data_IF_402899527428
#
_entry.id   IF_402899527428
#
_cell.length_a   1.000
_cell.length_b   1.000
_cell.length_c   1.000
_cell.angle_alpha   90.00
_cell.angle_beta   90.00
_cell.angle_gamma   90.00
#
_symmetry.space_group_name_H-M   'P 1'
#
loop_
_entity.id
_entity.type
_entity.pdbx_description
1 polymer ?
#
# COMPACT_ATOMS: atom_id res chain seq x y z
N UNK A 1 -3.40 21.59 11.70
CA UNK A 1 -1.95 21.55 11.72
C UNK A 1 -1.84 19.91 10.45
N UNK A 2 -1.30 20.44 9.70
CA UNK A 2 -0.53 19.03 8.98
C UNK A 2 0.62 18.73 9.11
N UNK A 3 0.51 17.34 8.91
CA UNK A 3 1.35 16.11 9.32
C UNK A 3 1.97 15.54 7.76
N UNK A 4 3.07 15.53 7.48
CA UNK A 4 3.96 15.39 6.02
C UNK A 4 4.88 14.32 6.62
N UNK A 5 4.91 13.00 5.65
CA UNK A 5 5.00 11.54 5.60
C UNK A 5 5.95 11.48 4.37
N UNK A 6 7.19 10.94 4.41
CA UNK A 6 7.84 10.67 2.93
C UNK A 6 7.81 9.12 3.01
N UNK A 7 7.65 8.72 1.92
CA UNK A 7 7.17 7.51 1.10
C UNK A 7 8.59 6.63 0.56
N UNK A 8 8.63 5.73 0.72
CA UNK A 8 9.42 4.73 -0.07
C UNK A 8 8.78 3.37 -0.05
N UNK A 9 8.91 2.97 -1.42
CA UNK A 9 8.28 1.49 -1.49
C UNK A 9 8.91 0.40 -2.57
N UNK A 10 8.74 -0.51 -2.27
CA UNK A 10 9.21 -1.56 -3.43
C UNK A 10 10.67 -1.36 -4.01
N UNK A 11 12.01 -1.34 -2.61
CA UNK A 11 12.71 -1.32 -2.62
C UNK A 11 13.57 -2.31 -3.41
N UNK A 12 13.30 -3.48 -3.57
CA UNK A 12 13.73 -4.91 -4.15
C UNK A 12 15.38 -5.01 -4.19
N UNK A 13 16.19 -4.71 -3.28
CA UNK A 13 17.31 -4.66 -3.03
C UNK A 13 18.04 -5.84 -3.44
N UNK A 14 18.44 -6.11 -4.54
CA UNK A 14 19.19 -7.57 -4.65
C UNK A 14 19.31 -7.68 -5.85
N UNK A 15 19.98 -8.88 -6.51
CA UNK A 15 20.12 -8.73 -8.24
C UNK A 15 18.72 -8.59 -8.93
N UNK A 16 18.74 -7.63 -10.14
CA UNK A 16 18.28 -7.54 -10.94
C UNK A 16 17.20 -8.41 -11.24
N UNK A 17 15.81 -8.71 -11.76
CA UNK A 17 14.72 -9.40 -12.05
C UNK A 17 13.71 -8.79 -12.69
N UNK A 18 13.87 -9.43 -14.00
CA UNK A 18 12.83 -8.68 -14.92
C UNK A 18 12.76 -7.06 -14.99
N UNK A 19 11.99 -6.20 -14.42
CA UNK A 19 11.76 -5.10 -14.34
C UNK A 19 12.95 -4.00 -13.44
N UNK A 20 12.58 -5.12 -12.15
CA UNK A 20 13.28 -4.19 -11.29
C UNK A 20 15.01 -4.12 -10.96
N UNK A 21 15.79 -3.33 -10.92
CA UNK A 21 16.89 -2.87 -10.60
C UNK A 21 17.49 -2.68 -9.29
N UNK A 22 17.40 -4.00 -8.65
CA UNK A 22 17.69 -3.73 -7.51
C UNK A 22 19.19 -4.29 -6.82
N UNK A 23 20.13 -4.09 -8.17
CA UNK A 23 21.48 -3.63 -7.94
C UNK A 23 21.59 -1.86 -7.53
N UNK A 24 20.66 -0.67 -7.96
CA UNK A 24 20.59 0.20 -8.03
C UNK A 24 19.93 0.57 -6.55
N UNK A 25 19.87 -0.22 -5.66
CA UNK A 25 18.63 0.14 -4.25
C UNK A 25 19.54 1.14 -3.54
N UNK A 26 20.52 0.43 -2.98
CA UNK A 26 21.41 0.82 -1.94
C UNK A 26 22.22 2.87 -2.17
N UNK A 27 22.11 3.03 -3.36
CA UNK A 27 22.27 4.13 -4.18
C UNK A 27 21.05 5.42 -4.19
N UNK A 28 20.14 4.76 -4.60
CA UNK A 28 18.43 5.15 -4.39
C UNK A 28 18.21 5.11 -2.90
N UNK A 29 18.62 4.45 -1.92
CA UNK A 29 18.72 4.83 -0.33
C UNK A 29 19.07 5.69 -0.04
N UNK A 30 20.60 5.97 -0.18
CA UNK A 30 21.49 6.71 -0.38
C UNK A 30 20.59 8.20 -0.57
N UNK A 31 19.86 8.76 -1.76
CA UNK A 31 19.48 9.41 -2.32
C UNK A 31 18.13 9.80 -1.16
N UNK A 32 17.48 8.71 -1.16
CA UNK A 32 16.16 8.82 -0.50
C UNK A 32 16.27 9.35 1.18
N UNK A 33 17.58 8.98 1.78
CA UNK A 33 17.96 9.66 3.11
C UNK A 33 18.54 11.23 2.64
N UNK A 34 18.98 11.64 2.08
CA UNK A 34 18.68 12.91 1.62
C UNK A 34 17.90 13.76 1.03
N UNK A 35 16.91 13.38 0.51
CA UNK A 35 15.58 13.56 0.38
C UNK A 35 14.82 13.84 1.29
N UNK A 36 14.58 12.88 2.58
CA UNK A 36 13.73 13.22 3.65
C UNK A 36 14.06 14.41 4.34
N UNK A 37 15.97 14.47 4.55
CA UNK A 37 16.48 15.39 5.03
C UNK A 37 16.05 16.95 4.59
N UNK A 38 16.00 17.07 3.15
CA UNK A 38 15.67 18.22 2.60
C UNK A 38 14.02 18.27 2.69
N UNK A 39 13.34 17.26 2.86
CA UNK A 39 12.03 17.48 2.45
C UNK A 39 10.81 18.01 3.36
N UNK A 40 11.89 18.07 4.71
CA UNK A 40 11.16 18.49 6.30
C UNK A 40 10.10 17.56 6.61
N UNK A 41 9.90 16.52 6.90
CA UNK A 41 8.64 15.67 6.74
C UNK A 41 8.86 15.06 8.41
N UNK A 42 7.71 14.90 8.79
CA UNK A 42 7.90 14.37 10.46
C UNK A 42 8.18 12.76 10.69
N UNK A 43 7.99 11.72 9.61
CA UNK A 43 7.76 11.13 9.98
C UNK A 43 8.43 10.21 8.18
N UNK A 44 8.54 9.00 7.88
CA UNK A 44 8.69 8.48 6.76
C UNK A 44 7.81 7.22 7.00
N UNK A 45 7.03 6.10 5.80
CA UNK A 45 7.06 5.08 6.06
C UNK A 45 7.17 4.38 4.77
N UNK A 46 7.75 3.27 5.05
CA UNK A 46 8.38 2.20 4.16
C UNK A 46 7.12 1.22 3.86
N UNK A 47 6.65 1.30 3.06
CA UNK A 47 5.20 0.08 2.44
C UNK A 47 6.28 -1.33 2.21
N UNK A 48 6.88 -1.52 2.69
CA UNK A 48 7.43 -3.35 2.01
C UNK A 48 8.13 -3.28 0.84
N UNK A 49 8.43 -4.66 0.50
CA UNK A 49 9.50 -4.83 -0.67
C UNK A 49 10.25 -4.59 -0.38
N UNK A 50 10.94 -4.29 0.57
CA UNK A 50 12.62 -4.17 0.87
C UNK A 50 13.58 -4.99 0.04
N UNK A 51 13.36 -6.60 -0.36
CA UNK A 51 14.22 -7.01 -0.69
C UNK A 51 13.90 -7.79 -2.01
N UNK A 52 14.35 -8.13 -2.92
CA UNK A 52 14.02 -9.37 -3.96
C UNK A 52 14.43 -10.63 -3.33
N UNK A 53 13.60 -11.41 -3.14
CA UNK A 53 13.66 -12.61 -2.29
C UNK A 53 14.52 -13.93 -3.16
N UNK A 54 15.51 -14.65 -2.55
CA UNK A 54 16.58 -15.54 -2.92
C UNK A 54 15.95 -17.07 -2.05
N UNK A 55 16.72 -16.44 -0.89
CA UNK A 55 16.73 -17.94 0.02
C UNK A 55 16.66 -17.28 1.41
N UNK A 56 17.10 -18.05 2.47
CA UNK A 56 16.66 -17.29 3.59
C UNK A 56 17.77 -16.79 4.03
N UNK A 57 19.27 -17.05 3.89
CA UNK A 57 20.28 -16.88 4.54
C UNK A 57 20.77 -15.64 3.72
N UNK A 58 20.08 -15.46 2.17
CA UNK A 58 20.76 -14.44 1.18
C UNK A 58 19.62 -13.17 2.32
N UNK A 59 18.38 -13.67 2.07
CA UNK A 59 17.36 -12.32 2.76
C UNK A 59 17.81 -11.82 3.71
N UNK A 60 18.45 -12.86 4.93
CA UNK A 60 18.68 -12.19 6.15
C UNK A 60 19.74 -10.81 6.05
N UNK A 61 20.65 -11.17 5.12
CA UNK A 61 21.85 -10.44 4.41
C UNK A 61 21.68 -8.87 3.71
N UNK A 62 20.64 -9.27 2.54
CA UNK A 62 19.56 -7.89 1.89
C UNK A 62 18.93 -7.04 3.13
N UNK A 63 18.06 -7.77 3.97
CA UNK A 63 17.27 -6.98 4.77
C UNK A 63 17.85 -6.40 5.97
N UNK A 64 19.08 -7.02 6.42
CA UNK A 64 20.20 -6.00 7.26
C UNK A 64 20.80 -5.10 6.27
N UNK A 65 21.09 -5.70 4.97
CA UNK A 65 22.07 -4.21 4.31
C UNK A 65 21.11 -3.00 3.91
N UNK A 66 19.38 -3.31 3.65
CA UNK A 66 18.61 -2.31 4.00
C UNK A 66 18.42 -1.58 5.33
N UNK A 67 18.24 -2.24 6.15
CA UNK A 67 17.98 -2.25 7.51
C UNK A 67 18.87 -0.46 8.05
N UNK A 68 20.17 -1.04 7.41
CA UNK A 68 21.47 -0.22 7.83
C UNK A 68 21.10 1.16 6.94
N UNK A 69 20.73 1.07 5.49
CA UNK A 69 20.12 2.21 5.05
C UNK A 69 19.33 2.96 5.57
N UNK A 70 18.06 2.35 5.95
CA UNK A 70 17.62 3.25 7.15
C UNK A 70 17.77 3.73 8.07
N UNK A 71 18.82 3.23 8.72
CA UNK A 71 19.85 4.26 10.14
C UNK A 71 19.70 5.75 9.64
N UNK A 72 20.65 6.26 8.41
CA UNK A 72 20.88 6.94 8.31
C UNK A 72 19.47 8.14 7.65
N UNK A 73 18.88 7.53 7.83
CA UNK A 73 17.34 8.43 7.86
C UNK A 73 17.05 8.82 8.72
N UNK A 74 17.46 10.28 9.55
CA UNK A 74 17.21 10.85 11.00
C UNK A 74 15.93 11.00 11.07
N UNK A 75 15.14 10.47 10.39
CA UNK A 75 13.70 10.59 11.08
C UNK A 75 12.90 9.28 11.78
N UNK A 76 11.93 9.27 12.52
CA UNK A 76 10.98 7.95 13.04
C UNK A 76 10.39 7.58 11.86
N UNK A 77 10.96 5.84 11.30
CA UNK A 77 9.93 5.48 10.68
C UNK A 77 9.29 4.33 10.69
N UNK A 78 7.96 3.85 9.90
CA UNK A 78 6.92 2.73 9.91
C UNK A 78 7.52 2.15 9.01
N UNK A 79 7.58 0.53 9.28
CA UNK A 79 8.19 -0.25 8.61
C UNK A 79 6.64 -1.37 8.28
N UNK A 80 6.61 -1.41 7.03
CA UNK A 80 5.50 -2.68 6.68
C UNK A 80 6.34 -3.90 6.11
N UNK A 81 5.59 -4.72 6.08
CA UNK A 81 6.11 -6.32 5.26
C UNK A 81 5.73 -6.28 4.13
N UNK A 82 6.59 -6.19 2.95
CA UNK A 82 6.21 -6.61 1.88
C UNK A 82 5.70 -8.32 1.30
N UNK A 83 5.29 -8.73 -0.07
CA UNK A 83 5.15 -10.03 0.17
C UNK A 83 6.83 -10.95 0.17
N UNK A 84 7.66 -10.13 -0.68
CA UNK A 84 9.21 -10.12 -0.42
C UNK A 84 9.69 -10.21 0.38
N UNK A 85 9.48 -9.55 1.55
CA UNK A 85 10.69 -9.68 2.85
C UNK A 85 9.68 -10.65 3.70
N UNK A 86 8.37 -12.10 3.37
CA UNK A 86 8.01 -12.54 3.85
C UNK A 86 7.40 -14.17 3.12
N UNK A 87 8.74 -14.29 1.87
CA UNK A 87 8.85 -15.36 1.16
C UNK A 87 9.69 -16.42 2.01
N UNK A 88 10.76 -16.12 2.93
CA UNK A 88 11.94 -16.78 3.13
C UNK A 88 11.80 -16.30 4.87
N UNK A 89 11.09 -14.86 5.19
CA UNK A 89 11.50 -14.76 6.41
C UNK A 89 10.65 -14.33 7.35
N UNK A 90 10.55 -14.72 8.30
CA UNK A 90 9.16 -14.39 9.36
C UNK A 90 9.20 -13.19 9.76
N UNK A 91 8.21 -13.02 10.78
CA UNK A 91 7.92 -11.46 11.04
C UNK A 91 8.80 -11.37 11.97
N UNK A 92 9.16 -11.91 13.09
CA UNK A 92 10.05 -12.07 14.02
C UNK A 92 11.13 -11.94 13.58
N UNK A 93 11.31 -12.46 12.38
CA UNK A 93 13.29 -11.71 11.70
C UNK A 93 13.36 -10.62 11.20
N UNK A 94 12.40 -10.25 11.13
CA UNK A 94 12.02 -8.75 10.17
C UNK A 94 12.21 -8.23 11.56
N UNK A 95 11.70 -7.80 12.36
CA UNK A 95 11.08 -7.08 13.44
C UNK A 95 12.38 -7.07 14.09
N UNK A 96 13.45 -7.89 14.39
CA UNK A 96 14.59 -8.44 14.88
C UNK A 96 15.44 -6.99 14.31
N UNK A 97 15.64 -7.59 12.60
CA UNK A 97 16.26 -7.10 11.59
C UNK A 97 16.00 -5.09 12.14
N UNK A 98 15.14 -4.94 12.04
CA UNK A 98 14.27 -3.84 11.94
C UNK A 98 14.17 -2.94 13.07
N UNK A 99 14.94 -3.58 14.39
CA UNK A 99 14.14 -3.38 15.82
C UNK A 99 13.34 -2.76 15.87
N UNK A 100 11.95 -2.84 14.98
CA UNK A 100 10.86 -2.86 15.68
C UNK A 100 9.33 -3.76 15.55
N UNK A 101 8.25 -3.52 16.45
CA UNK A 101 7.30 -4.16 15.68
C UNK A 101 6.92 -4.02 14.29
N UNK A 102 6.51 -5.16 13.94
CA UNK A 102 5.64 -4.85 12.51
C UNK A 102 3.97 -5.52 12.87
N UNK A 103 3.95 -5.69 14.03
CA UNK A 103 1.97 -5.94 14.57
C UNK A 103 0.97 -4.41 13.36
N UNK A 104 -0.32 -4.45 13.77
CA UNK A 104 -1.09 -3.57 13.48
C UNK A 104 -0.65 -2.59 14.25
N UNK A 105 -0.74 -1.45 14.15
CA UNK A 105 -0.73 -0.09 14.95
C UNK A 105 -1.36 1.25 14.78
N UNK A 106 -1.84 1.93 15.24
CA UNK A 106 -2.21 2.82 15.15
C UNK A 106 -1.28 4.25 15.62
N UNK A 107 -1.51 5.31 15.02
CA UNK A 107 -0.72 6.45 15.38
C UNK A 107 -1.38 7.83 15.32
N UNK A 108 -1.62 9.42 16.12
CA UNK A 108 -2.32 9.71 16.21
C UNK A 108 -1.93 10.90 15.97
N UNK A 109 -1.20 11.40 14.72
CA UNK A 109 -0.36 12.57 14.86
C UNK A 109 -0.62 13.77 13.25
N UNK A 110 -0.83 15.06 13.91
CA UNK A 110 -1.25 16.28 12.98
C UNK A 110 -2.72 16.54 12.84
N UNK A 111 -3.75 15.83 13.50
CA UNK A 111 -4.99 15.66 13.72
C UNK A 111 -5.70 14.58 12.73
N UNK A 112 -4.25 13.46 12.48
CA UNK A 112 -4.92 12.13 11.04
C UNK A 112 -4.56 11.46 12.52
N UNK A 113 -5.52 10.06 11.79
CA UNK A 113 -4.78 8.92 12.62
C UNK A 113 -5.07 8.11 11.12
N UNK A 114 -3.10 7.74 11.72
CA UNK A 114 -2.43 6.51 10.48
C UNK A 114 -2.60 4.92 11.18
N UNK A 115 -3.26 4.34 10.52
CA UNK A 115 -3.71 3.05 10.72
C UNK A 115 -2.26 2.17 9.83
N UNK A 116 -1.50 1.58 10.66
CA UNK A 116 -0.61 0.74 9.95
C UNK A 116 -1.21 -0.77 9.78
N UNK A 117 -1.91 -0.92 8.61
CA UNK A 117 -2.34 -1.76 8.34
C UNK A 117 -1.47 -3.13 8.14
N UNK A 118 -1.14 -3.85 8.82
CA UNK A 118 0.38 -5.14 8.45
C UNK A 118 -0.81 -6.48 8.65
N UNK A 119 -1.36 -6.47 7.38
CA UNK A 119 -2.30 -7.68 6.87
C UNK A 119 -1.23 -8.46 6.72
N UNK A 120 -1.22 -10.16 6.43
CA UNK A 120 -0.39 -10.67 6.15
C UNK A 120 -0.52 -10.63 4.61
N UNK A 121 1.13 -10.54 4.47
CA UNK A 121 1.74 -10.55 2.76
C UNK A 121 2.37 -11.27 2.65
N UNK A 122 2.29 -13.07 3.57
CA UNK A 122 3.24 -13.91 2.75
C UNK A 122 2.15 -14.78 1.82
N UNK A 123 2.74 -14.59 0.23
CA UNK A 123 2.08 -15.44 -0.59
C UNK A 123 1.92 -17.06 -0.52
N UNK A 124 0.87 -17.63 -0.07
CA UNK A 124 0.97 -19.01 0.20
C UNK A 124 0.97 -19.54 -1.19
N UNK A 125 1.82 -20.47 -1.44
CA UNK A 125 1.49 -21.54 -2.59
C UNK A 125 1.15 -22.80 -2.38
N UNK A 126 0.61 -23.57 -3.05
CA UNK A 126 -0.11 -24.98 -3.08
C UNK A 126 -0.56 -25.58 -4.23
N UNK A 127 -0.69 -26.74 -4.56
CA UNK A 127 -1.28 -27.12 -5.83
C UNK A 127 -2.43 -26.62 -6.98
N UNK A 128 -3.34 -26.19 -5.68
CA UNK A 128 -4.69 -25.44 -6.19
C UNK A 128 -4.60 -24.37 -6.04
N UNK A 129 -3.82 -23.12 -5.29
CA UNK A 129 -3.66 -22.04 -4.96
C UNK A 129 -2.34 -21.55 -4.83
N UNK A 130 -2.55 -20.37 -5.43
CA UNK A 130 -1.25 -19.38 -5.46
C UNK A 130 -1.50 -17.82 -5.30
N UNK A 131 -1.46 -17.10 -4.35
CA UNK A 131 -1.89 -16.00 -4.00
C UNK A 131 -1.76 -15.45 -2.45
N UNK A 132 -2.00 -14.32 -2.03
CA UNK A 132 -2.49 -13.58 -0.81
C UNK A 132 -3.94 -14.36 0.21
N UNK A 133 -3.05 -14.27 0.77
CA UNK A 133 -4.76 -15.02 1.96
C UNK A 133 -4.72 -13.70 3.10
N UNK A 134 -6.09 -13.12 2.95
CA UNK A 134 -7.06 -12.69 3.85
C UNK A 134 -6.85 -12.98 5.14
N UNK A 135 -6.56 -12.83 6.38
CA UNK A 135 -7.09 -13.19 7.30
C UNK A 135 -7.99 -12.80 8.28
N UNK A 136 -8.81 -13.42 8.41
CA UNK A 136 -9.95 -12.95 9.67
C UNK A 136 -9.35 -12.13 10.55
N UNK A 137 -8.33 -12.12 10.81
CA UNK A 137 -7.75 -11.44 12.52
C UNK A 137 -7.77 -9.81 11.78
N UNK A 138 -6.72 -10.41 10.98
CA UNK A 138 -6.39 -8.63 10.58
C UNK A 138 -8.01 -8.28 10.22
N UNK A 139 -8.81 -8.52 8.98
CA UNK A 139 -9.96 -7.57 8.69
C UNK A 139 -10.89 -7.58 10.06
N UNK A 140 -10.64 -7.92 11.41
CA UNK A 140 -11.08 -7.22 12.75
C UNK A 140 -10.54 -6.26 12.86
N UNK A 141 -9.20 -6.61 12.75
CA UNK A 141 -8.58 -4.82 13.61
C UNK A 141 -8.57 -4.27 12.66
N UNK A 142 -8.66 -4.40 11.04
CA UNK A 142 -9.28 -3.13 10.22
C UNK A 142 -10.76 -2.06 10.67
N UNK A 143 -11.83 -3.21 10.95
CA UNK A 143 -13.23 -3.24 11.24
C UNK A 143 -13.00 -2.43 12.56
N UNK A 144 -12.46 -3.13 13.63
CA UNK A 144 -12.04 -2.37 14.91
C UNK A 144 -11.86 -0.77 14.63
N UNK A 145 -10.62 -0.76 13.93
CA UNK A 145 -9.81 0.59 14.04
C UNK A 145 -10.52 1.64 13.05
N UNK A 146 -11.37 1.16 12.58
CA UNK A 146 -12.24 2.16 11.28
C UNK A 146 -13.27 2.37 12.05
N UNK A 147 -14.03 1.57 12.59
CA UNK A 147 -15.28 1.94 13.65
C UNK A 147 -14.88 3.03 14.94
N UNK A 148 -13.76 2.81 15.26
CA UNK A 148 -13.38 3.43 16.71
C UNK A 148 -12.63 4.84 15.55
N UNK A 149 -12.31 5.12 14.60
CA UNK A 149 -12.07 6.23 14.38
C UNK A 149 -12.88 7.66 14.56
N UNK A 150 -12.22 8.70 14.70
CA UNK A 150 -13.30 10.12 15.41
C UNK A 150 -12.30 11.36 14.56
N UNK A 151 -11.60 11.15 14.15
CA UNK A 151 -10.55 12.03 13.20
C UNK A 151 -10.22 11.37 11.34
N UNK A 152 -9.91 11.79 10.67
CA UNK A 152 -9.44 11.58 9.70
C UNK A 152 -8.24 10.47 9.21
N UNK A 153 -8.40 9.16 8.88
CA UNK A 153 -7.77 8.00 8.78
C UNK A 153 -7.01 7.86 7.45
N UNK A 154 -5.89 7.44 7.53
CA UNK A 154 -5.06 7.15 6.39
C UNK A 154 -4.47 6.02 7.04
N UNK A 155 -4.67 4.81 5.70
CA UNK A 155 -4.85 3.36 6.47
C UNK A 155 -3.92 2.84 5.28
N UNK A 156 -2.75 2.76 5.67
CA UNK A 156 -1.83 2.08 5.25
C UNK A 156 -1.09 0.67 5.24
N UNK A 157 -0.74 0.30 4.07
CA UNK A 157 -0.99 -0.91 3.66
C UNK A 157 0.24 -1.41 2.74
N UNK A 158 0.86 -2.79 2.32
CA UNK A 158 1.88 -3.17 1.72
C UNK A 158 0.88 -2.91 -0.03
N UNK A 159 0.04 -4.23 0.31
CA UNK A 159 -1.18 -5.03 -0.49
C UNK A 159 -2.65 -4.29 -0.87
N UNK A 160 -2.57 -2.88 -2.19
CA UNK A 160 -3.96 -2.26 -2.50
C UNK A 160 -4.91 -3.28 -2.60
N UNK A 161 -6.25 -2.62 -1.87
CA UNK A 161 -7.76 -3.33 -1.75
C UNK A 161 -8.33 -2.65 -2.41
N UNK A 162 -8.42 -1.72 -3.38
CA UNK A 162 -9.09 -0.84 -4.10
C UNK A 162 -9.66 -2.18 -4.78
N UNK A 163 -8.99 -2.88 -5.86
CA UNK A 163 -9.44 -3.99 -6.21
C UNK A 163 -9.53 -3.18 -8.01
N UNK A 164 -8.58 -2.26 -8.12
CA UNK A 164 -8.62 -1.51 -9.22
C UNK A 164 -7.61 -0.89 -9.69
N UNK A 165 -6.08 -0.58 -8.65
CA UNK A 165 -4.83 -0.19 -8.57
C UNK A 165 -4.37 -0.91 -9.51
N UNK A 166 -4.47 -2.27 -10.13
CA UNK A 166 -3.42 -3.02 -11.37
C UNK A 166 -3.58 -3.05 -12.36
N UNK A 167 -5.32 -2.12 -12.56
CA UNK A 167 -6.08 -1.72 -14.11
C UNK A 167 -4.54 -0.97 -15.28
N UNK A 168 -4.77 -2.15 -16.35
CA UNK A 168 -3.20 -1.11 -17.15
C UNK A 168 -1.76 -1.46 -17.01
N UNK A 169 -1.90 -2.15 -15.80
CA UNK A 169 -0.31 -2.75 -15.57
C UNK A 169 -0.07 -3.89 -16.18
N UNK A 170 1.45 -3.93 -16.79
CA UNK A 170 1.85 -4.67 -17.70
C UNK A 170 1.65 -6.51 -16.87
N UNK A 171 1.72 -6.60 -15.71
CA UNK A 171 1.91 -7.83 -15.20
C UNK A 171 0.74 -7.50 -13.87
N UNK A 172 0.60 -6.61 -13.61
CA UNK A 172 -0.54 -7.17 -12.04
C UNK A 172 -2.01 -7.85 -13.15
N UNK A 173 -2.25 -6.78 -14.08
CA UNK A 173 -3.41 -6.82 -14.79
C UNK A 173 -3.78 -7.94 -15.03
N UNK A 174 -3.09 -8.43 -15.40
CA UNK A 174 -3.27 -10.61 -15.97
C UNK A 174 -2.53 -11.19 -14.59
N UNK A 175 -2.52 -10.88 -13.79
CA UNK A 175 -1.88 -11.79 -12.38
C UNK A 175 -2.83 -11.45 -11.05
N UNK A 176 -4.57 -11.35 -11.56
CA UNK A 176 -5.29 -10.50 -10.26
C UNK A 176 -4.48 -11.34 -8.54
N UNK A 177 -4.63 -12.69 -8.75
CA UNK A 177 -4.23 -13.45 -7.23
C UNK A 177 -3.26 -12.56 -6.81
N UNK A 178 -2.38 -11.93 -7.92
CA UNK A 178 -1.28 -11.57 -6.51
C UNK A 178 -0.99 -9.85 -6.94
N UNK A 179 -2.49 -9.50 -7.14
CA UNK A 179 -2.23 -7.85 -7.43
C UNK A 179 -2.82 -7.29 -6.37
N UNK A 180 -3.68 -8.38 -5.35
CA UNK A 180 -4.85 -7.57 -4.34
C UNK A 180 -4.94 -8.77 -3.93
N UNK A 181 -5.45 -8.80 -2.29
CA UNK A 181 -5.84 -9.61 -1.42
C UNK A 181 -7.33 -10.48 -2.27
N UNK A 182 -7.66 -11.86 -1.94
CA UNK A 182 -8.87 -12.25 -2.56
C UNK A 182 -9.81 -11.96 -1.50
N UNK A 183 -10.94 -11.75 -2.22
CA UNK A 183 -12.20 -11.11 -1.15
C UNK A 183 -11.89 -9.86 -1.14
N UNK A 184 -10.82 -8.73 -1.63
CA UNK A 184 -10.85 -7.20 -0.99
C UNK A 184 -11.78 -6.45 -0.90
N UNK A 185 -12.99 -6.79 -1.43
CA UNK A 185 -14.56 -6.06 -1.44
C UNK A 185 -14.77 -6.17 0.09
N UNK A 186 -14.37 -7.57 1.09
CA UNK A 186 -14.59 -7.36 2.58
C UNK A 186 -13.60 -6.27 3.50
N UNK A 187 -12.31 -6.13 2.96
CA UNK A 187 -12.02 -4.76 3.90
C UNK A 187 -12.36 -3.48 2.99
N UNK A 188 -13.02 -3.56 1.65
CA UNK A 188 -13.67 -2.60 1.64
C UNK A 188 -14.82 -2.05 2.28
N UNK A 189 -15.54 -2.93 2.64
CA UNK A 189 -16.74 -3.02 3.33
C UNK A 189 -16.37 -2.28 4.47
N UNK A 190 -15.41 -3.23 5.44
CA UNK A 190 -15.01 -2.80 6.72
C UNK A 190 -14.59 -1.02 6.52
N UNK A 191 -13.98 -0.25 5.17
CA UNK A 191 -13.26 0.79 5.23
C UNK A 191 -15.15 1.90 4.87
N UNK A 192 -15.41 1.39 4.20
CA UNK A 192 -17.17 2.09 4.34
C UNK A 192 -17.76 1.97 5.32
N UNK A 193 -17.07 1.54 6.47
CA UNK A 193 -18.44 2.05 7.75
C UNK A 193 -17.60 3.02 8.78
N UNK A 194 -16.22 3.50 7.92
CA UNK A 194 -16.41 5.04 8.58
C UNK A 194 -16.97 6.18 8.90
N UNK A 195 -16.96 7.02 9.81
CA UNK A 195 -17.92 8.01 10.03
C UNK A 195 -16.97 9.30 9.48
N UNK A 196 -15.66 9.29 9.25
CA UNK A 196 -15.06 10.17 8.92
C UNK A 196 -14.14 9.72 7.54
N UNK A 197 -13.48 11.15 6.98
CA UNK A 197 -12.57 10.95 5.93
C UNK A 197 -11.47 9.53 6.32
N UNK A 198 -11.53 8.71 5.32
CA UNK A 198 -10.43 7.54 5.06
C UNK A 198 -9.79 8.31 3.40
N UNK A 199 -8.32 7.70 3.73
CA UNK A 199 -7.54 7.51 2.04
C UNK A 199 -6.70 6.42 2.77
N UNK A 200 -6.36 5.84 1.19
CA UNK A 200 -5.71 4.19 1.48
C UNK A 200 -4.26 4.53 1.12
N UNK A 201 -3.11 3.93 1.61
CA UNK A 201 -2.01 4.39 0.84
C UNK A 201 -1.07 2.96 0.52
N UNK A 202 -0.37 2.16 -0.52
CA UNK A 202 -0.26 1.01 -0.58
C UNK A 202 0.72 1.18 -1.83
N UNK A 203 1.82 0.59 -1.71
CA UNK A 203 2.80 0.06 -2.99
C UNK A 203 2.43 -1.25 -3.36
N UNK A 204 3.38 -2.11 -3.85
CA UNK A 204 3.00 -3.41 -4.46
C UNK A 204 2.94 -3.57 -5.84
N UNK A 205 2.17 -2.71 -6.39
CA UNK A 205 1.84 -2.89 -7.89
C UNK A 205 2.80 -2.23 -8.65
N UNK A 206 3.96 -1.46 -8.01
CA UNK A 206 4.99 -1.02 -8.73
C UNK A 206 4.68 0.26 -10.11
N UNK A 207 3.61 0.97 -9.45
CA UNK A 207 3.42 2.46 -10.30
C UNK A 207 2.03 3.52 -9.29
N UNK A 208 2.59 4.64 -9.87
CA UNK A 208 1.66 5.41 -9.32
C UNK A 208 0.12 5.55 -9.82
N UNK A 209 -0.64 5.40 -9.00
CA UNK A 209 -2.36 5.32 -9.20
C UNK A 209 -2.73 5.71 -8.64
N UNK A 210 -4.12 6.81 -8.86
CA UNK A 210 -5.38 7.33 -7.45
C UNK A 210 -6.65 6.63 -8.03
N UNK A 211 -7.30 5.89 -7.34
CA UNK A 211 -8.51 5.39 -7.35
C UNK A 211 -9.59 5.90 -6.93
N UNK A 212 -10.61 5.56 -6.89
CA UNK A 212 -11.38 5.70 -6.11
C UNK A 212 -13.00 4.90 -5.84
N UNK A 213 -12.67 4.02 -5.11
CA UNK A 213 -14.05 3.04 -4.36
C UNK A 213 -14.59 3.14 -3.23
N UNK A 214 -16.17 3.60 -3.12
CA UNK A 214 -16.71 3.86 -2.28
C UNK A 214 -16.61 5.14 -1.90
N UNK A 215 -16.22 6.25 -2.66
CA UNK A 215 -16.53 7.42 -2.02
C UNK A 215 -14.71 7.75 -1.19
N UNK A 216 -13.96 6.59 -1.50
CA UNK A 216 -12.83 6.74 -0.44
C UNK A 216 -11.40 6.59 -1.52
N UNK A 217 -10.36 7.52 -1.57
CA UNK A 217 -9.13 7.19 -2.49
C UNK A 217 -8.26 6.21 -2.21
N UNK A 218 -7.80 5.65 -2.73
CA UNK A 218 -6.56 4.77 -2.70
C UNK A 218 -5.69 4.89 -3.87
N UNK A 219 -4.34 5.27 -3.00
CA UNK A 219 -3.30 5.70 -3.88
C UNK A 219 -2.21 4.30 -3.80
N UNK A 220 -1.83 3.96 -4.92
CA UNK A 220 -0.42 3.41 -5.10
C UNK A 220 0.79 4.07 -5.06
N UNK A 221 2.09 3.89 -4.50
CA UNK A 221 3.20 4.60 -4.75
C UNK A 221 3.79 3.82 -5.97
N UNK A 222 4.51 4.40 -6.55
CA UNK A 222 5.52 3.47 -7.93
C UNK A 222 6.56 3.15 -6.63
N UNK A 223 8.06 1.97 -6.89
CA UNK A 223 8.91 1.33 -6.35
C UNK A 223 10.01 2.03 -6.74
N UNK A 224 10.77 2.32 -5.72
CA UNK A 224 12.19 2.84 -6.16
C UNK A 224 12.93 2.72 -7.41
N UNK A 225 12.86 0.66 -7.49
CA UNK A 225 13.75 0.45 -8.62
C UNK A 225 13.43 0.06 -9.73
N UNK A 226 11.69 -0.22 -9.85
CA UNK A 226 10.92 -0.52 -10.72
C UNK A 226 11.48 0.42 -12.14
N UNK A 227 11.06 0.10 -13.02
CA UNK A 227 11.99 -0.04 -14.64
C UNK A 227 11.15 0.41 -16.05
N UNK A 228 9.71 -0.29 -15.95
CA UNK A 228 8.91 -0.72 -16.77
C UNK A 228 8.00 1.36 -17.38
N UNK A 229 7.87 1.57 -16.29
CA UNK A 229 7.34 3.11 -16.58
C UNK A 229 8.42 4.05 -17.27
N UNK A 230 9.56 3.80 -16.84
CA UNK A 230 11.07 4.68 -16.96
C UNK A 230 12.01 4.50 -17.99
N UNK A 231 11.42 3.74 -19.25
CA UNK A 231 12.31 2.86 -20.39
C UNK A 231 13.75 2.04 -19.69
N UNK A 232 13.54 1.09 -18.65
CA UNK A 232 14.67 0.91 -17.95
C UNK A 232 15.49 1.34 -17.29
N UNK A 233 15.69 2.20 -16.73
CA UNK A 233 15.86 3.06 -15.61
C UNK A 233 15.50 2.83 -14.67
N UNK A 234 15.76 3.05 -13.30
CA UNK A 234 14.95 2.71 -12.42
C UNK A 234 14.78 3.76 -11.53
N UNK A 235 13.22 3.75 -11.36
CA UNK A 235 11.79 5.12 -11.11
C UNK A 235 12.91 5.81 -10.10
N UNK A 236 13.67 5.32 -9.04
CA UNK A 236 14.39 6.40 -8.38
C UNK A 236 12.82 7.04 -7.27
N UNK A 237 11.27 6.39 -7.43
CA UNK A 237 10.68 7.02 -6.65
C UNK A 237 10.62 7.30 -5.26
N UNK A 238 10.57 8.68 -5.06
CA UNK A 238 10.35 8.97 -3.51
C UNK A 238 9.16 9.78 -3.21
N UNK A 239 8.26 9.62 -2.63
CA UNK A 239 6.97 10.28 -1.78
C UNK A 239 6.96 11.18 -1.27
N UNK A 240 5.81 12.11 -1.22
CA UNK A 240 5.64 12.66 0.23
C UNK A 240 4.30 12.82 0.18
N UNK A 241 3.78 12.49 1.19
CA UNK A 241 2.15 12.75 1.28
C UNK A 241 2.00 14.14 2.23
N UNK A 242 1.28 14.93 1.87
CA UNK A 242 0.64 15.77 3.26
C UNK A 242 -0.66 15.88 3.69
N UNK A 243 -1.14 15.68 4.97
CA UNK A 243 -2.39 15.51 5.48
C UNK A 243 -3.00 16.63 6.29
N UNK A 244 -3.51 16.83 5.81
CA UNK A 244 -4.81 18.49 6.08
C UNK A 244 -6.04 18.55 5.71
N UNK A 245 -6.85 19.54 5.95
CA UNK A 245 -8.28 19.56 4.59
C UNK A 245 -8.32 18.69 3.85
N UNK A 246 -6.74 18.82 3.11
CA UNK A 246 -6.37 18.69 1.48
C UNK A 246 -5.78 18.05 1.51
N UNK A 247 -5.48 16.53 1.22
CA UNK A 247 -4.03 15.82 0.87
C UNK A 247 -3.79 15.66 -0.28
N UNK A 248 -2.17 16.36 -0.38
CA UNK A 248 -1.11 16.39 -1.35
C UNK A 248 -0.41 15.03 -1.33
N UNK A 249 -0.19 14.91 -2.23
CA UNK A 249 0.66 13.70 -2.66
C UNK A 249 1.56 13.76 -3.74
N UNK A 250 2.85 13.95 -3.32
CA UNK A 250 3.87 14.46 -4.81
C UNK A 250 5.05 12.74 -4.75
N UNK A 251 5.24 12.90 -5.71
CA UNK A 251 6.33 11.86 -6.16
C UNK A 251 7.70 12.16 -6.74
N UNK A 252 8.41 12.25 -6.66
CA UNK A 252 9.84 12.49 -7.16
C UNK A 252 10.35 11.08 -7.78
N UNK A 253 11.43 11.48 -8.94
CA UNK A 253 11.91 10.20 -9.51
C UNK A 253 11.72 10.78 -10.86
N UNK A 254 12.05 9.47 -11.87
CA UNK A 254 11.92 9.78 -13.89
C UNK A 254 10.35 9.35 -13.74
N UNK A 255 9.32 8.82 -13.11
CA UNK A 255 8.41 9.21 -12.85
C UNK A 255 7.63 9.68 -11.82
N UNK A 256 7.76 11.17 -12.37
CA UNK A 256 6.94 12.18 -10.95
C UNK A 256 5.28 11.72 -11.05
N UNK A 257 4.98 11.61 -9.91
CA UNK A 257 3.34 11.77 -10.28
C UNK A 257 2.82 13.60 -9.26
N UNK A 258 1.55 13.57 -9.04
CA UNK A 258 1.30 15.04 -8.16
C UNK A 258 -0.45 14.50 -8.12
N UNK A 259 -0.81 14.19 -6.82
CA UNK A 259 -2.24 14.88 -6.69
C UNK A 259 -2.61 15.30 -5.56
N UNK A 260 -3.91 16.01 -5.50
CA UNK A 260 -4.45 16.59 -4.44
C UNK A 260 -5.72 16.38 -4.38
N UNK A 261 -6.35 15.77 -3.37
CA UNK A 261 -7.78 15.09 -2.71
C UNK A 261 -7.93 15.79 -1.59
N UNK A 262 -9.43 16.14 -1.68
CA UNK A 262 -9.79 16.58 -0.49
C UNK A 262 -11.06 15.69 -0.41
N UNK A 263 -10.49 14.39 0.71
CA UNK A 263 -11.34 13.50 1.31
C UNK A 263 -11.96 13.42 2.37
N UNK A 264 -13.12 13.08 2.33
CA UNK A 264 -14.84 13.45 2.80
C UNK A 264 -15.27 12.00 3.42
N UNK A 265 -16.18 12.16 4.51
CA UNK A 265 -16.93 10.92 4.87
C UNK A 265 -17.97 10.62 4.09
N UNK A 266 -18.41 11.19 3.05
CA UNK A 266 -19.45 10.58 2.12
C UNK A 266 -19.05 9.17 1.51
N UNK A 267 -19.99 8.20 1.91
CA UNK A 267 -19.85 6.58 1.42
C UNK A 267 -20.73 6.93 0.25
N UNK A 268 -20.61 5.95 -0.91
CA UNK A 268 -21.39 5.70 -1.72
C UNK A 268 -22.40 4.54 -1.00
N UNK A 269 -23.28 4.60 -0.47
CA UNK A 269 -24.23 4.09 0.43
C UNK A 269 -25.96 4.90 0.21
N UNK A 270 -26.87 4.09 0.61
CA UNK A 270 -27.21 2.58 0.51
C UNK A 270 -25.88 1.83 -0.57
N UNK A 271 -25.81 0.52 -0.45
CA UNK A 271 -25.80 -0.64 -1.38
C UNK A 271 -27.17 -0.45 -2.21
N UNK A 272 -26.78 0.09 -3.67
CA UNK A 272 -27.92 0.05 -4.55
C UNK A 272 -28.40 -1.39 -4.34
N UNK A 273 -29.66 -1.80 -4.59
CA UNK A 273 -30.74 -3.10 -4.51
C UNK A 273 -30.38 -3.09 -5.52
N UNK A 274 -29.94 -4.73 -5.60
CA UNK A 274 -29.73 -5.50 -6.96
C UNK A 274 -30.85 -4.97 -7.82
N UNK A 275 -30.36 -4.46 -9.08
CA UNK A 275 -31.34 -3.99 -10.01
C UNK A 275 -32.55 -4.98 -10.47
N UNK A 276 -32.29 -6.17 -10.09
CA UNK A 276 -33.27 -7.31 -10.86
C UNK A 276 -34.68 -7.11 -9.69
N UNK A 277 -34.06 -6.74 -8.80
CA UNK A 277 -35.52 -6.45 -7.56
C UNK A 277 -35.86 -4.95 -7.74
N UNK A 278 -35.63 -4.14 -8.17
CA UNK A 278 -35.82 -3.00 -8.56
C UNK A 278 -37.57 -2.88 -9.15
N UNK A 279 -38.30 -2.44 -8.51
CA UNK A 279 -39.67 -2.92 -8.94
C UNK A 279 -40.16 -2.06 -10.24
N UNK A 280 -39.65 -1.57 -10.88
CA UNK A 280 -39.42 -1.21 -11.89
C UNK A 280 -38.71 -2.14 -13.94
N UNK A 281 -38.28 -2.87 -13.04
CA UNK A 281 -37.50 -3.68 -13.52
C UNK A 281 -37.90 -5.25 -13.74
N UNK A 282 -38.34 -5.46 -12.64
CA UNK A 282 -39.62 -6.54 -11.98
C UNK A 282 -40.84 -6.77 -13.43
N UNK A 283 -41.30 -5.11 -13.32
CA UNK A 283 -42.41 -4.85 -14.19
C UNK A 283 -41.91 -4.54 -15.52
N UNK A 284 -40.91 -4.41 -16.07
CA UNK A 284 -40.26 -4.72 -17.25
C UNK A 284 -39.79 -6.34 -17.85
N UNK A 285 -39.40 -7.22 -16.94
CA UNK A 285 -39.17 -8.58 -17.00
C UNK A 285 -40.26 -9.35 -17.53
N UNK A 286 -41.31 -9.13 -16.56
CA UNK A 286 -42.84 -10.22 -16.71
C UNK A 286 -43.47 -9.81 -17.53
N UNK A 287 -43.56 -8.73 -18.56
CA UNK A 287 -43.96 -8.34 -19.72
C UNK A 287 -42.87 -8.61 -21.04
N UNK A 288 -41.64 -9.08 -21.00
CA UNK A 288 -41.13 -9.78 -21.74
C UNK A 288 -41.54 -11.57 -21.76
N UNK A 289 -42.01 -11.89 -20.59
CA UNK A 289 -42.21 -13.43 -20.68
C UNK A 289 -43.61 -13.73 -20.78
N UNK A 290 -43.85 -12.57 -21.23
CA UNK A 290 -45.99 -12.89 -21.73
C UNK A 290 -45.90 -12.67 -23.31
#
# INVERSE_FOLDING_TARGET
>A
MTVRLAIVADIHHGTPSATKRGDTAMGLMEEFAHYVRDADVDHVLDLGDRISDVDHDTDLRLEAEVAEAFRAVEKPIWHLNGNHDRDYLSVEENEQILGQSLGHETHDVGGWRIALWRADTRILRTPDHSGFVLREADLLWLSRTVQAADRPLLVVSHVPVSGHSQIGNYYFQNNPSSSTYPMAERARAALAQAWVPVVCLSGHVHWNTVTTVDGIPHLTQQSLTESFTTEGAPAGAMGVIELGDTVRWEVVGDDPYRAEITPTARRWTPVMPDFRDHPERRARNIKAES
#
